data_IF_542812722913
#
_entry.id   IF_542812722913
#
_cell.length_a   1.000
_cell.length_b   1.000
_cell.length_c   1.000
_cell.angle_alpha   90.00
_cell.angle_beta   90.00
_cell.angle_gamma   90.00
#
_symmetry.space_group_name_H-M   'P 1'
#
loop_
_entity.id
_entity.type
_entity.pdbx_description
1 polymer ?
#
# COMPACT_ATOMS: atom_id res chain seq x y z
N UNK A 1 30.72 -65.12 13.50
CA UNK A 1 31.08 -64.73 12.30
C UNK A 1 29.28 -64.13 11.55
N UNK A 2 28.32 -63.72 11.71
CA UNK A 2 27.85 -62.69 11.16
C UNK A 2 27.96 -61.88 10.04
N UNK A 3 27.74 -62.46 8.90
CA UNK A 3 27.93 -61.74 7.33
C UNK A 3 26.48 -61.18 6.70
N UNK A 4 25.32 -61.70 7.27
CA UNK A 4 24.00 -60.92 6.76
C UNK A 4 23.94 -59.56 7.45
N UNK A 5 24.94 -58.97 8.30
CA UNK A 5 24.10 -57.41 7.83
C UNK A 5 24.44 -56.32 7.09
N UNK A 6 25.53 -56.82 5.94
CA UNK A 6 26.08 -55.40 5.06
C UNK A 6 24.69 -55.05 4.09
N UNK A 7 24.30 -55.72 3.14
CA UNK A 7 23.43 -55.89 2.64
C UNK A 7 21.95 -54.81 2.95
N UNK A 8 21.03 -55.37 4.23
CA UNK A 8 20.45 -54.47 4.71
C UNK A 8 20.70 -53.37 4.98
N UNK A 9 22.01 -52.65 5.56
CA UNK A 9 22.62 -51.33 5.72
C UNK A 9 22.63 -50.41 4.43
N UNK A 10 22.79 -51.17 3.34
CA UNK A 10 23.08 -50.28 2.07
C UNK A 10 21.56 -49.84 1.39
N UNK A 11 20.42 -50.77 1.96
CA UNK A 11 19.20 -50.39 1.85
C UNK A 11 18.42 -49.18 2.47
N UNK A 12 18.88 -49.21 3.81
CA UNK A 12 18.24 -48.59 4.68
C UNK A 12 18.82 -46.99 4.70
N UNK A 13 19.94 -46.89 4.59
CA UNK A 13 20.75 -45.51 3.91
C UNK A 13 20.53 -44.63 2.44
N UNK A 14 20.07 -45.70 1.60
CA UNK A 14 19.50 -45.23 0.53
C UNK A 14 17.82 -44.72 0.59
N UNK A 15 17.06 -45.10 1.76
CA UNK A 15 15.93 -44.82 2.34
C UNK A 15 15.91 -43.75 2.94
N UNK A 16 17.01 -43.73 3.85
CA UNK A 16 17.61 -42.46 5.09
C UNK A 16 17.32 -41.21 3.77
N UNK A 17 18.47 -41.05 2.89
CA UNK A 17 18.65 -40.15 1.95
C UNK A 17 17.72 -39.51 0.85
N UNK A 18 16.64 -40.53 0.90
CA UNK A 18 15.82 -40.35 -0.13
C UNK A 18 14.71 -39.33 0.77
N UNK A 19 14.28 -39.74 1.80
CA UNK A 19 13.42 -38.81 2.79
C UNK A 19 13.93 -37.81 3.28
N UNK A 20 15.45 -37.38 3.17
CA UNK A 20 16.09 -36.18 3.41
C UNK A 20 16.02 -35.23 2.58
N UNK A 21 16.23 -35.61 1.14
CA UNK A 21 16.30 -34.66 0.26
C UNK A 21 14.40 -34.44 -0.28
N UNK A 22 13.69 -35.79 0.53
CA UNK A 22 12.06 -35.03 0.52
C UNK A 22 11.60 -34.02 1.20
N UNK A 23 12.34 -34.32 2.20
CA UNK A 23 11.92 -33.13 3.36
C UNK A 23 12.53 -31.90 3.15
N UNK A 24 14.32 -31.72 2.50
CA UNK A 24 14.88 -30.27 1.89
C UNK A 24 14.04 -29.87 1.11
N UNK A 25 13.78 -30.54 0.22
CA UNK A 25 12.46 -29.94 -0.76
C UNK A 25 11.64 -29.50 -1.09
N UNK A 26 10.65 -30.37 0.39
CA UNK A 26 9.92 -29.39 0.89
C UNK A 26 9.63 -28.01 1.63
N UNK A 27 11.11 -28.34 2.11
CA UNK A 27 11.25 -27.05 2.87
C UNK A 27 11.88 -26.05 2.03
N UNK A 28 12.58 -26.39 1.13
CA UNK A 28 12.95 -25.59 0.13
C UNK A 28 11.64 -24.98 -1.17
N UNK A 29 11.00 -25.75 -1.01
CA UNK A 29 9.46 -24.82 -1.64
C UNK A 29 8.81 -24.26 -0.95
N UNK A 30 8.54 -24.57 0.23
CA UNK A 30 8.21 -23.55 1.69
C UNK A 30 8.58 -22.24 1.70
N UNK A 31 10.04 -22.33 1.31
CA UNK A 31 10.99 -21.38 1.90
C UNK A 31 10.80 -20.19 0.36
N UNK A 32 11.00 -20.85 -0.66
CA UNK A 32 10.71 -19.77 -2.02
C UNK A 32 9.35 -19.29 -2.36
N UNK A 33 7.72 -20.19 -1.66
CA UNK A 33 6.89 -19.70 -1.46
C UNK A 33 6.64 -18.91 -0.98
N UNK A 34 6.61 -18.44 0.76
CA UNK A 34 7.46 -17.30 1.15
C UNK A 34 7.59 -16.12 0.64
N UNK A 35 9.16 -16.10 0.79
CA UNK A 35 10.23 -15.31 -0.31
C UNK A 35 9.36 -14.34 -1.51
N UNK A 36 8.17 -15.39 -2.71
CA UNK A 36 7.73 -15.04 -3.64
C UNK A 36 6.27 -13.87 -2.89
N UNK A 37 6.11 -14.27 -1.80
CA UNK A 37 4.93 -13.73 -1.23
C UNK A 37 5.31 -12.66 -0.69
N UNK A 38 6.66 -12.47 -0.08
CA UNK A 38 7.10 -11.61 0.89
C UNK A 38 7.27 -10.16 0.01
N UNK A 39 8.33 -10.70 -1.22
CA UNK A 39 8.76 -9.57 -2.40
C UNK A 39 7.43 -8.97 -3.05
N UNK A 40 6.50 -9.72 -3.38
CA UNK A 40 5.27 -8.90 -3.79
C UNK A 40 4.60 -8.26 -2.74
N UNK A 41 4.28 -8.19 -1.67
CA UNK A 41 4.09 -7.24 -0.65
C UNK A 41 5.27 -6.14 -0.15
N UNK A 42 6.61 -6.32 0.05
CA UNK A 42 7.39 -5.31 -0.09
C UNK A 42 7.21 -4.39 -1.50
N UNK A 43 7.14 -4.82 -2.93
CA UNK A 43 6.49 -4.14 -3.78
C UNK A 43 5.80 -3.02 -3.43
N UNK A 44 4.23 -3.55 -3.24
CA UNK A 44 3.56 -2.91 -2.85
C UNK A 44 3.67 -1.68 -1.86
N UNK A 45 4.26 -2.04 -0.90
CA UNK A 45 4.82 -1.44 0.47
C UNK A 45 5.60 -0.28 -0.12
N UNK A 46 6.44 -0.25 -1.30
CA UNK A 46 7.23 0.72 -1.83
C UNK A 46 6.41 1.99 -2.70
N UNK A 47 6.08 0.99 -3.36
CA UNK A 47 4.96 2.19 -4.04
C UNK A 47 4.25 2.51 -3.08
N UNK A 48 3.11 2.49 -1.94
CA UNK A 48 2.74 3.38 -1.43
C UNK A 48 3.55 4.23 -0.52
N UNK A 49 4.73 4.02 -0.16
CA UNK A 49 5.72 5.46 0.01
C UNK A 49 6.19 5.88 -0.96
N UNK A 50 6.32 5.74 -2.29
CA UNK A 50 6.20 6.96 -3.49
C UNK A 50 4.77 7.21 -3.47
N UNK A 51 3.64 6.63 -3.60
CA UNK A 51 2.65 7.43 -3.73
C UNK A 51 2.46 8.65 -2.92
N UNK A 52 2.73 8.11 -1.39
CA UNK A 52 2.30 9.56 -0.03
C UNK A 52 3.49 10.53 -0.41
N UNK A 53 4.47 9.89 -0.91
CA UNK A 53 5.76 10.99 -1.09
C UNK A 53 5.01 12.44 -2.12
N UNK A 54 5.02 11.27 -3.11
CA UNK A 54 4.46 12.11 -4.54
C UNK A 54 3.12 12.93 -4.42
N UNK A 55 2.09 12.41 -3.43
CA UNK A 55 0.84 13.24 -3.16
C UNK A 55 1.47 14.32 -2.06
N UNK A 56 2.56 14.51 -0.92
CA UNK A 56 2.77 15.10 -0.11
C UNK A 56 3.27 16.89 -1.08
N UNK A 57 4.70 16.36 -2.38
CA UNK A 57 4.68 16.80 -3.08
C UNK A 57 3.73 17.92 -3.91
N UNK A 58 3.01 16.87 -3.93
CA UNK A 58 1.56 17.79 -5.06
C UNK A 58 0.75 18.71 -4.29
N UNK A 59 0.56 18.47 -2.67
CA UNK A 59 -0.04 19.28 -2.07
C UNK A 59 0.61 20.25 -1.68
N UNK A 60 2.41 20.25 -1.59
CA UNK A 60 2.78 21.13 -1.06
C UNK A 60 2.98 22.56 -2.31
N UNK A 61 2.90 22.06 -3.76
CA UNK A 61 3.10 22.57 -4.74
C UNK A 61 1.63 23.36 -5.29
N UNK A 62 0.83 22.67 -5.48
CA UNK A 62 -0.80 23.22 -5.56
C UNK A 62 -1.51 23.86 -4.12
N UNK A 63 -1.02 23.34 -3.07
CA UNK A 63 -1.85 23.67 -1.73
C UNK A 63 -2.97 22.67 -2.06
N UNK A 64 -3.70 22.49 -0.45
CA UNK A 64 -4.91 21.58 -0.59
C UNK A 64 -5.80 22.21 -1.04
N UNK A 65 -6.18 23.88 -1.07
CA UNK A 65 -7.91 24.67 -1.43
C UNK A 65 -7.67 24.25 -3.18
N UNK A 66 -6.47 24.63 -3.86
CA UNK A 66 -6.78 24.18 -5.22
C UNK A 66 -7.03 22.49 -5.74
N UNK A 67 -6.37 21.55 -5.01
CA UNK A 67 -7.05 20.01 -5.05
C UNK A 67 -8.25 20.11 -4.66
N UNK A 68 -8.86 20.75 -3.65
CA UNK A 68 -10.30 20.80 -3.60
C UNK A 68 -11.49 21.10 -4.60
N UNK A 69 -10.47 22.69 -4.79
CA UNK A 69 -11.49 23.28 -5.96
C UNK A 69 -11.53 22.72 -7.14
N UNK A 70 -11.23 21.40 -7.79
CA UNK A 70 -11.60 20.86 -9.15
C UNK A 70 -10.38 21.01 -9.58
N UNK A 71 -9.17 21.34 -9.35
CA UNK A 71 -7.95 21.27 -10.01
C UNK A 71 -7.14 20.40 -10.58
N UNK A 72 -7.67 19.93 -11.81
CA UNK A 72 -6.37 18.15 -12.17
C UNK A 72 -5.24 18.08 -11.66
N UNK A 73 -5.49 17.32 -11.12
CA UNK A 73 -4.29 16.65 -10.28
C UNK A 73 -3.63 15.43 -10.41
N UNK A 74 -2.37 15.23 -10.56
CA UNK A 74 -1.16 14.03 -10.64
C UNK A 74 -0.39 13.51 -9.79
N UNK A 75 0.08 12.66 -9.89
CA UNK A 75 0.65 12.13 -8.60
C UNK A 75 2.27 11.54 -9.76
N UNK A 76 3.00 11.58 -9.81
CA UNK A 76 4.01 10.75 -10.58
C UNK A 76 4.56 9.71 -10.16
N UNK A 77 4.66 8.31 -10.29
CA UNK A 77 4.90 7.50 -9.29
C UNK A 77 6.15 6.30 -10.68
N UNK A 78 7.61 6.70 -10.44
CA UNK A 78 8.03 5.99 -11.66
C UNK A 78 7.95 6.13 -12.67
N UNK A 79 8.20 7.49 -13.32
CA UNK A 79 7.73 8.55 -14.34
C UNK A 79 6.46 8.13 -14.87
N UNK A 80 5.53 7.27 -14.55
CA UNK A 80 4.33 7.46 -14.98
C UNK A 80 3.63 8.78 -14.25
N UNK A 81 2.80 9.33 -15.24
CA UNK A 81 1.66 10.22 -13.94
C UNK A 81 0.05 9.39 -13.96
N UNK A 82 -0.03 9.16 -12.71
CA UNK A 82 -1.55 9.12 -12.38
C UNK A 82 -2.54 10.07 -11.93
N UNK A 83 -3.36 10.01 -12.68
CA UNK A 83 -4.59 10.69 -12.37
C UNK A 83 -5.52 10.91 -11.06
N UNK A 84 -5.74 11.82 -10.22
CA UNK A 84 -6.23 11.68 -9.08
C UNK A 84 -7.67 12.42 -9.25
N UNK A 85 -8.76 11.64 -8.29
CA UNK A 85 -9.76 12.03 -8.47
C UNK A 85 -9.67 12.63 -6.57
N UNK A 86 -10.20 13.76 -6.27
CA UNK A 86 -10.01 14.37 -4.68
C UNK A 86 -11.54 14.04 -4.21
N UNK A 87 -11.96 14.50 -3.26
CA UNK A 87 -13.33 14.56 -2.48
C UNK A 87 -12.67 14.93 -1.39
N UNK A 88 -13.38 16.63 -1.20
CA UNK A 88 -12.98 17.16 0.33
C UNK A 88 -14.24 17.82 0.59
N UNK A 89 -14.42 17.22 1.83
CA UNK A 89 -15.44 17.55 2.97
C UNK A 89 -14.92 19.02 3.52
N UNK A 90 -15.68 19.92 3.26
CA UNK A 90 -15.59 21.49 4.44
C UNK A 90 -15.93 21.41 5.65
N UNK A 91 -15.07 21.67 6.67
CA UNK A 91 -16.19 22.31 7.46
C UNK A 91 -17.46 22.56 7.38
N UNK A 92 -19.11 22.54 8.24
CA UNK A 92 -19.84 23.43 8.26
C UNK A 92 -19.40 25.02 9.05
N UNK A 93 -20.23 25.89 8.23
CA UNK A 93 -19.72 26.79 8.90
C UNK A 93 -19.66 27.20 10.53
N UNK A 94 -18.51 27.85 11.06
CA UNK A 94 -18.59 27.75 12.29
C UNK A 94 -18.94 29.61 13.14
N UNK A 95 -20.02 29.18 14.10
CA UNK A 95 -20.28 29.95 14.74
C UNK A 95 -19.72 30.60 15.83
N UNK A 96 -18.59 31.07 16.38
CA UNK A 96 -18.21 30.90 18.16
C UNK A 96 -18.86 32.03 18.43
N UNK A 97 -19.77 31.99 19.51
CA UNK A 97 -20.46 33.02 20.09
C UNK A 97 -19.50 33.23 22.09
N UNK A 98 -19.24 34.50 21.89
CA UNK A 98 -18.55 34.66 22.91
C UNK A 98 -18.88 35.94 23.40
N UNK A 99 -19.26 36.28 24.97
CA UNK A 99 -19.84 37.89 25.22
C UNK A 99 -21.16 38.34 24.61
N UNK A 100 -21.91 37.50 24.14
CA UNK A 100 -22.92 37.85 22.98
C UNK A 100 -22.44 38.79 21.42
N UNK A 101 -21.25 38.75 21.00
CA UNK A 101 -21.18 38.49 20.12
C UNK A 101 -20.75 37.36 19.04
N UNK A 102 -21.15 37.58 18.02
CA UNK A 102 -21.61 36.02 17.27
C UNK A 102 -20.64 36.31 16.11
N UNK A 103 -19.19 35.55 16.00
CA UNK A 103 -18.11 35.62 14.61
C UNK A 103 -18.60 34.16 13.98
N UNK A 104 -18.94 34.98 12.86
CA UNK A 104 -19.14 33.19 11.71
C UNK A 104 -17.86 33.15 11.04
N UNK A 105 -17.92 32.38 11.03
CA UNK A 105 -16.24 31.52 9.62
C UNK A 105 -17.59 30.71 9.14
N UNK A 106 -17.75 31.86 7.87
CA UNK A 106 -18.47 30.93 6.59
C UNK A 106 -17.77 29.80 6.57
N UNK A 107 -18.13 28.55 5.49
CA UNK A 107 -18.43 27.17 5.27
C UNK A 107 -16.98 27.64 4.22
N UNK A 108 -16.80 28.25 2.83
CA UNK A 108 -15.67 29.11 2.32
C UNK A 108 -14.55 28.90 2.67
N UNK A 109 -14.67 29.54 4.09
CA UNK A 109 -13.05 29.90 5.54
C UNK A 109 -13.28 29.12 6.29
N UNK A 110 -13.76 27.84 6.32
CA UNK A 110 -13.93 26.38 7.38
C UNK A 110 -12.90 25.83 7.23
N UNK A 111 -11.94 25.41 7.69
CA UNK A 111 -10.67 24.41 7.80
C UNK A 111 -11.60 23.09 6.95
N UNK A 112 -10.49 22.40 5.99
CA UNK A 112 -11.15 20.99 5.65
C UNK A 112 -11.05 20.04 6.70
N UNK A 113 -11.87 19.24 7.41
CA UNK A 113 -12.29 18.34 7.73
C UNK A 113 -11.54 16.84 7.65
N UNK A 114 -11.73 16.66 5.96
CA UNK A 114 -11.83 15.48 5.52
C UNK A 114 -11.07 15.40 4.16
N UNK A 115 -9.72 15.39 3.69
CA UNK A 115 -9.51 14.61 2.60
C UNK A 115 -9.35 13.61 1.88
N UNK A 116 -9.96 12.71 0.74
CA UNK A 116 -10.12 11.59 0.21
C UNK A 116 -9.55 11.83 -1.14
N UNK A 117 -8.29 11.16 -1.47
CA UNK A 117 -7.40 11.12 -2.75
C UNK A 117 -7.69 9.58 -3.24
N UNK A 118 -8.39 9.62 -4.21
CA UNK A 118 -7.97 8.01 -4.92
C UNK A 118 -7.57 8.47 -6.86
N UNK A 119 -6.60 7.14 -6.91
CA UNK A 119 -6.24 7.10 -8.50
C UNK A 119 -7.55 6.64 -9.03
N UNK A 120 -7.47 7.06 -10.25
CA UNK A 120 -8.19 7.14 -11.12
C UNK A 120 -8.49 5.62 -11.68
N UNK A 121 -9.56 5.21 -12.12
CA UNK A 121 -9.49 3.55 -12.25
C UNK A 121 -9.05 3.35 -13.43
N UNK A 122 -7.47 2.75 -13.54
CA UNK A 122 -6.88 2.37 -14.34
C UNK A 122 -6.19 0.87 -14.69
N UNK A 123 -6.03 0.39 -14.94
CA UNK A 123 -5.22 -0.93 -15.52
C UNK A 123 -3.84 -0.50 -14.62
N UNK A 124 -2.77 0.14 -14.75
CA UNK A 124 -2.09 0.67 -14.25
C UNK A 124 -2.01 1.19 -12.88
N UNK A 125 -2.72 1.89 -12.49
CA UNK A 125 -3.16 1.95 -10.78
C UNK A 125 -3.37 0.69 -10.66
N UNK A 126 -4.42 -0.62 -10.69
CA UNK A 126 -4.44 -1.81 -10.62
C UNK A 126 -3.49 -2.84 -10.48
N UNK A 127 -2.64 -2.31 -11.27
CA UNK A 127 -1.49 -3.12 -10.89
C UNK A 127 -0.36 -3.07 -10.28
N UNK A 128 0.08 -1.78 -9.99
CA UNK A 128 0.79 -0.85 -8.99
C UNK A 128 -0.06 -1.20 -7.51
N UNK A 129 -1.28 -1.18 -7.32
CA UNK A 129 -1.67 -0.71 -5.59
C UNK A 129 -2.77 -1.95 -5.69
N UNK A 130 -3.01 -3.37 -6.55
CA UNK A 130 -3.69 -4.39 -5.89
C UNK A 130 -5.48 -3.68 -6.41
N UNK A 131 -5.72 -2.46 -6.87
CA UNK A 131 -6.73 -1.97 -6.74
C UNK A 131 -6.81 -0.58 -7.11
N UNK A 132 -7.86 0.33 -6.79
CA UNK A 132 -7.50 1.93 -6.90
C UNK A 132 -6.83 2.46 -5.35
N UNK A 133 -6.02 2.97 -5.55
CA UNK A 133 -5.67 3.69 -4.44
C UNK A 133 -5.75 4.63 -4.13
N UNK A 134 -6.48 4.15 -2.38
CA UNK A 134 -7.49 5.30 -1.81
C UNK A 134 -6.43 5.90 -0.20
N UNK A 135 -6.64 7.28 -0.06
CA UNK A 135 -5.88 7.82 0.92
C UNK A 135 -6.85 9.25 1.56
N UNK A 136 -7.25 8.36 2.71
CA UNK A 136 -8.47 9.49 3.74
C UNK A 136 -7.48 10.04 4.68
N UNK A 137 -7.37 10.89 4.42
CA UNK A 137 -6.80 11.98 5.47
C UNK A 137 -8.29 12.16 6.22
N UNK A 138 -8.37 12.51 7.52
CA UNK A 138 -9.19 13.18 8.64
C UNK A 138 -8.87 13.77 9.61
N UNK A 139 -9.33 15.22 9.77
CA UNK A 139 -8.36 15.59 10.97
C UNK A 139 -9.51 16.21 11.59
#
# INVERSE_FOLDING_TARGET
>A
MKLSSYKSQQGDALLESLIGIVLAAVIGLGLTYVASRTLAAQRIANTHGMAVSSLRQTIQTVGLNALCGGTASKITINTTDYALNTSCTAATAITVTANAETVTIPAAAAPTTSFTVKTQESAAAKSLFGGNGEIVISQ
#
